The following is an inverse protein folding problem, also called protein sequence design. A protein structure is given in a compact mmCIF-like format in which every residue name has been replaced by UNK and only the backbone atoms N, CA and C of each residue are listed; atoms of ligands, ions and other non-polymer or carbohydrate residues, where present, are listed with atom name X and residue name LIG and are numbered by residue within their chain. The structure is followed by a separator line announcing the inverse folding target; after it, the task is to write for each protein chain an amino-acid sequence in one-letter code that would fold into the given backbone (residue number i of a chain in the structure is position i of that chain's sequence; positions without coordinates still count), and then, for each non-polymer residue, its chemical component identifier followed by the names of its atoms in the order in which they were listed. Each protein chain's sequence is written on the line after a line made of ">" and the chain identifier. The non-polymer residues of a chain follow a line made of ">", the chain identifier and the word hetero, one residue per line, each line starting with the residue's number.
data_IF_161606577940
#
_entry.id   IF_161606577940
#
_cell.length_a   1.000
_cell.length_b   1.000
_cell.length_c   1.000
_cell.angle_alpha   90.00
_cell.angle_beta   90.00
_cell.angle_gamma   90.00
#
_symmetry.space_group_name_H-M   'P 1'
#
loop_
_entity.id
_entity.type
_entity.pdbx_description
1 polymer ?
#
# COMPACT_ATOMS: atom_id res chain seq x y z
N UNK A 1 -10.74 -8.61 9.19
CA UNK A 1 -9.86 -8.89 7.74
C UNK A 1 -10.56 -8.85 6.18
N UNK A 2 -10.15 -8.27 5.98
CA UNK A 2 -10.64 -7.56 4.35
C UNK A 2 -10.32 -8.79 3.31
N UNK A 3 -11.63 -8.60 2.42
CA UNK A 3 -11.59 -9.90 1.52
C UNK A 3 -12.29 -9.07 0.16
N UNK A 4 -10.97 -9.33 -0.80
CA UNK A 4 -11.69 -9.08 -2.14
C UNK A 4 -11.75 -10.60 -3.03
N UNK A 5 -12.14 -10.35 -3.85
CA UNK A 5 -12.67 -11.31 -5.25
C UNK A 5 -11.46 -11.44 -6.06
N UNK A 6 -10.98 -12.20 -6.26
CA UNK A 6 -10.25 -12.10 -7.73
C UNK A 6 -11.10 -11.78 -8.64
N UNK A 7 -10.54 -11.46 -9.68
CA UNK A 7 -10.80 -10.33 -10.80
C UNK A 7 -11.18 -11.33 -11.45
N UNK A 8 -12.42 -11.50 -12.34
CA UNK A 8 -12.65 -12.00 -13.39
C UNK A 8 -11.92 -12.05 -14.51
N UNK A 9 -11.35 -12.54 -15.18
CA UNK A 9 -11.11 -12.25 -16.50
C UNK A 9 -11.99 -11.25 -17.71
N UNK A 10 -11.31 -9.99 -18.03
CA UNK A 10 -12.39 -8.92 -18.31
C UNK A 10 -12.99 -7.76 -17.28
N UNK A 11 -12.63 -8.04 -16.82
CA UNK A 11 -13.31 -7.26 -15.26
C UNK A 11 -13.11 -6.06 -15.14
N UNK A 12 -13.47 -4.96 -14.54
CA UNK A 12 -12.64 -3.43 -14.38
C UNK A 12 -11.94 -3.72 -13.53
N UNK A 13 -10.20 -3.15 -13.47
CA UNK A 13 -9.31 -2.64 -12.75
C UNK A 13 -9.51 -1.70 -11.83
N UNK A 14 -9.88 -1.24 -11.14
CA UNK A 14 -10.39 -0.04 -10.05
C UNK A 14 -8.80 0.57 -9.58
N UNK A 15 -8.24 -0.31 -9.46
CA UNK A 15 -7.02 0.33 -8.61
C UNK A 15 -5.55 -0.52 -9.51
N UNK A 16 -4.54 -0.54 -8.38
CA UNK A 16 -3.44 -1.40 -9.36
C UNK A 16 -3.40 -3.08 -9.07
N UNK A 17 -2.54 -3.57 -9.88
CA UNK A 17 -2.59 -5.03 -10.18
C UNK A 17 -2.08 -5.63 -8.41
N UNK A 18 -2.88 -5.80 -7.53
CA UNK A 18 -2.58 -6.98 -6.64
C UNK A 18 -2.73 -8.29 -7.24
N UNK A 19 -1.67 -9.26 -6.33
CA UNK A 19 -1.89 -10.86 -6.89
C UNK A 19 -2.19 -11.43 -5.40
N UNK A 20 -2.18 -10.76 -4.71
CA UNK A 20 -2.68 -11.15 -2.98
C UNK A 20 -1.43 -11.86 -2.72
N UNK A 21 -0.72 -11.83 -2.79
CA UNK A 21 1.08 -11.85 -2.37
C UNK A 21 1.92 -11.09 -1.70
N UNK A 22 1.27 -11.22 -0.12
CA UNK A 22 1.79 -10.94 0.91
C UNK A 22 3.71 -10.82 0.78
N UNK A 23 4.15 -9.48 0.37
CA UNK A 23 5.26 -9.14 0.70
C UNK A 23 6.26 -9.15 2.30
N UNK A 24 5.26 -8.54 3.18
CA UNK A 24 5.31 -8.51 4.26
C UNK A 24 4.42 -7.87 5.54
N UNK A 25 5.24 -7.71 6.74
CA UNK A 25 4.24 -6.93 7.31
C UNK A 25 4.44 -5.41 7.98
N UNK A 26 3.32 -4.65 7.60
CA UNK A 26 3.81 -2.82 8.10
C UNK A 26 3.22 -2.64 9.87
N UNK A 27 3.54 -2.11 10.20
CA UNK A 27 2.47 -1.48 11.43
C UNK A 27 2.52 -0.16 11.15
N UNK A 28 1.08 0.47 11.65
CA UNK A 28 0.25 1.29 11.58
C UNK A 28 1.05 2.29 12.65
N UNK A 29 1.40 3.57 12.48
CA UNK A 29 1.78 4.37 13.43
C UNK A 29 1.49 5.92 13.86
N UNK A 30 0.44 6.25 13.08
CA UNK A 30 0.11 7.25 13.22
C UNK A 30 -1.60 7.38 12.50
N UNK A 31 -2.79 7.83 13.14
CA UNK A 31 -3.83 7.50 12.77
C UNK A 31 -4.68 9.07 12.81
N UNK A 32 -5.36 9.85 11.67
CA UNK A 32 -5.61 11.26 12.11
C UNK A 32 -6.98 11.42 10.52
N UNK A 33 -7.67 11.99 11.78
CA UNK A 33 -8.78 12.30 10.44
C UNK A 33 -8.57 14.04 10.02
N UNK A 34 -8.44 13.71 9.10
CA UNK A 34 -8.06 15.19 8.21
C UNK A 34 -9.54 15.58 7.34
N UNK A 35 -10.34 16.65 7.72
CA UNK A 35 -11.64 16.58 7.02
C UNK A 35 -13.10 15.05 7.51
N UNK A 36 -13.09 14.68 5.74
CA UNK A 36 -13.69 13.67 5.69
C UNK A 36 -12.71 12.12 5.65
N UNK A 37 -11.37 12.39 5.16
CA UNK A 37 -10.87 11.57 4.90
C UNK A 37 -9.41 11.15 6.43
N UNK A 38 -9.17 10.08 6.50
CA UNK A 38 -8.58 9.27 7.37
C UNK A 38 -7.21 9.05 6.89
N UNK A 39 -6.46 9.75 7.20
CA UNK A 39 -4.40 9.71 6.94
C UNK A 39 -4.26 8.73 7.98
N UNK A 40 -3.04 7.81 7.18
CA UNK A 40 -2.73 6.90 8.39
C UNK A 40 -1.08 6.53 7.89
N UNK A 41 -0.29 6.24 9.02
CA UNK A 41 0.94 6.33 8.52
C UNK A 41 1.07 5.07 8.79
N UNK A 42 2.31 4.38 7.75
CA UNK A 42 2.49 2.96 8.40
C UNK A 42 4.11 2.75 7.83
N UNK A 43 4.92 2.36 9.27
CA UNK A 43 6.53 1.64 8.73
C UNK A 43 6.10 0.17 8.16
N UNK A 44 7.62 0.11 7.97
CA UNK A 44 7.93 -0.98 6.79
C UNK A 44 8.85 -1.29 7.02
N UNK A 45 9.20 -2.69 6.55
CA UNK A 45 10.88 -3.31 6.73
C UNK A 45 11.66 -2.61 5.54
N UNK A 46 12.71 -2.34 5.59
CA UNK A 46 13.77 -1.04 4.97
C UNK A 46 14.28 -2.05 3.50
N UNK A 47 13.52 -3.00 3.51
CA UNK A 47 14.11 -4.27 1.98
C UNK A 47 12.85 -3.61 1.02
N UNK A 48 11.55 -3.83 1.76
CA UNK A 48 10.70 -3.30 1.32
C UNK A 48 10.33 -1.59 0.90
N UNK A 49 11.07 -0.85 1.40
CA UNK A 49 10.72 0.55 0.98
C UNK A 49 11.36 0.99 0.12
N UNK A 50 12.32 0.20 -1.10
CA UNK A 50 12.95 0.46 -2.30
C UNK A 50 11.78 0.38 -3.01
N UNK A 51 10.63 -0.24 -3.06
CA UNK A 51 9.44 -0.62 -3.64
C UNK A 51 8.38 0.47 -3.61
N UNK A 52 8.37 1.39 -2.59
CA UNK A 52 7.62 2.36 -2.03
C UNK A 52 8.14 3.54 -2.76
N UNK A 53 7.32 4.51 -3.65
CA UNK A 53 7.49 5.54 -4.16
C UNK A 53 6.46 6.65 -4.23
N UNK A 54 6.45 7.88 -4.26
CA UNK A 54 5.68 9.07 -3.93
C UNK A 54 4.64 8.86 -5.22
N UNK A 55 3.27 9.08 -4.65
CA UNK A 55 2.47 8.73 -5.99
C UNK A 55 2.22 7.46 -6.47
N UNK A 56 3.31 6.32 -6.27
CA UNK A 56 2.92 5.24 -6.46
C UNK A 56 2.08 4.23 -5.80
N UNK A 57 1.29 2.98 -6.12
CA UNK A 57 0.54 1.97 -5.58
C UNK A 57 0.88 0.95 -4.35
N UNK A 58 0.55 1.26 -3.61
CA UNK A 58 0.73 -0.24 -2.70
C UNK A 58 -0.85 -0.75 -2.19
N UNK A 59 -0.68 -1.99 -1.99
CA UNK A 59 -1.91 -2.37 -1.19
C UNK A 59 -1.34 -3.38 -0.04
N UNK A 60 -2.53 -2.55 1.03
CA UNK A 60 -2.64 -2.89 2.32
C UNK A 60 -3.87 -3.22 2.86
N UNK A 61 -3.44 -4.88 3.75
CA UNK A 61 -4.71 -5.63 3.87
C UNK A 61 -5.76 -5.90 2.97
N UNK A 62 -4.97 -5.80 1.73
CA UNK A 62 -5.89 -6.03 0.28
C UNK A 62 -6.67 -5.41 -0.53
N UNK A 63 -6.10 -3.79 0.45
CA UNK A 63 -6.77 -3.07 -0.25
C UNK A 63 -6.00 -2.41 -1.19
N UNK A 64 -6.10 -1.98 -2.81
CA UNK A 64 -4.89 -0.94 -3.35
C UNK A 64 -5.63 1.12 -3.36
N UNK A 65 -3.89 0.98 -2.87
CA UNK A 65 -3.83 2.86 -2.27
C UNK A 65 -3.38 3.51 -3.03
N UNK A 66 -2.86 4.79 -3.29
CA UNK A 66 -2.16 5.20 -3.22
C UNK A 66 -1.23 6.29 -2.27
N UNK A 67 0.20 6.10 -2.55
CA UNK A 67 1.50 6.69 -1.79
C UNK A 67 1.22 7.94 -1.39
N UNK A 68 0.34 8.98 -0.51
CA UNK A 68 0.67 10.61 -0.70
C UNK A 68 2.06 11.25 -0.57
N UNK A 69 2.57 10.57 0.77
CA UNK A 69 4.20 11.00 1.35
C UNK A 69 4.85 10.06 1.89
N UNK A 70 6.30 10.05 1.87
CA UNK A 70 7.71 9.12 2.41
C UNK A 70 8.58 10.47 3.33
N UNK A 71 8.35 9.58 4.55
CA UNK A 71 9.40 10.55 5.27
C UNK A 71 10.51 9.24 6.04
N UNK A 72 11.25 9.02 5.52
CA UNK A 72 12.33 8.05 6.74
C UNK A 72 11.67 6.39 6.01
N UNK A 73 11.62 5.94 6.85
CA UNK A 73 11.13 4.28 6.69
C UNK A 73 10.01 4.21 7.01
N UNK A 74 9.13 5.49 6.57
CA UNK A 74 7.60 5.75 6.62
C UNK A 74 6.97 5.98 5.64
N UNK A 75 5.95 5.96 5.43
CA UNK A 75 4.97 6.53 4.46
C UNK A 75 3.19 6.47 5.17
N UNK A 76 2.94 7.85 4.07
CA UNK A 76 0.96 7.80 4.52
C UNK A 76 0.62 7.76 3.09
N UNK A 77 -0.83 7.01 3.46
CA UNK A 77 -1.59 7.04 2.51
C UNK A 77 -3.08 8.39 3.62
N UNK A 78 -4.52 8.44 2.08
CA UNK A 78 -5.61 8.77 2.29
C UNK A 78 -6.13 8.30 2.37
N UNK A 79 -7.62 7.43 3.40
CA UNK A 79 -8.49 6.74 3.06
C UNK A 79 -9.49 7.50 2.88
N UNK A 80 -10.38 7.65 1.74
CA UNK A 80 -11.64 8.22 1.81
C UNK A 80 -12.58 7.79 2.67
N UNK A 81 -13.50 8.25 2.29
CA UNK A 81 -15.04 8.08 3.14
C UNK A 81 -15.56 6.80 2.85
N UNK A 82 -15.91 6.22 1.47
CA UNK A 82 -16.04 4.76 1.28
C UNK A 82 -15.21 4.02 1.35
N UNK A 83 -13.57 3.93 1.48
CA UNK A 83 -13.05 3.12 1.81
C UNK A 83 -12.96 3.10 3.29
N UNK A 84 -12.97 3.79 3.91
CA UNK A 84 -13.27 3.63 5.61
C UNK A 84 -14.53 2.88 5.90
N UNK A 85 -14.87 2.66 5.47
CA UNK A 85 -16.81 2.54 5.62
C UNK A 85 -16.72 0.85 5.32
N UNK A 86 -16.04 0.13 4.03
CA UNK A 86 -16.16 -0.99 3.57
C UNK A 86 -14.78 -1.63 3.33
N UNK A 87 -13.81 -1.09 4.39
CA UNK A 87 -12.75 -1.65 4.64
C UNK A 87 -12.22 -2.04 6.24
N UNK A 88 -11.47 -2.67 6.78
CA UNK A 88 -10.29 -2.88 8.22
C UNK A 88 -10.09 -1.24 8.48
N UNK A 89 -9.41 -0.69 7.50
CA UNK A 89 -8.65 0.91 7.44
C UNK A 89 -9.77 1.70 8.09
N UNK A 90 -11.23 1.59 7.95
CA UNK A 90 -11.67 2.53 8.40
C UNK A 90 -11.12 3.16 10.10
N UNK A 91 -11.27 1.05 10.75
CA UNK A 91 -11.24 1.26 12.71
C UNK A 91 -9.84 1.15 12.65
N UNK A 92 -8.68 0.79 12.09
CA UNK A 92 -7.50 0.06 12.44
C UNK A 92 -7.17 1.42 13.18
N UNK A 93 -6.10 1.45 14.17
CA UNK A 93 -5.28 2.27 14.99
C UNK A 93 -4.09 2.69 15.09
N UNK A 94 -3.70 3.15 15.76
CA UNK A 94 -1.60 3.16 16.04
C UNK A 94 -1.38 1.73 16.81
N UNK A 95 -0.07 1.15 16.33
CA UNK A 95 0.51 0.11 16.88
C UNK A 95 -0.15 -1.05 16.09
N UNK A 96 -1.20 -1.46 15.27
CA UNK A 96 -1.85 -2.38 14.91
C UNK A 96 -0.80 -2.88 13.20
N UNK A 97 -0.68 -4.03 13.65
CA UNK A 97 -0.18 -4.80 11.65
C UNK A 97 -0.78 -4.89 10.97
N UNK A 98 -0.61 -4.50 9.59
CA UNK A 98 -0.86 -4.61 8.23
C UNK A 98 -0.29 -5.76 7.31
N UNK A 99 -1.26 -6.23 6.63
CA UNK A 99 -0.14 -7.09 5.07
C UNK A 99 0.10 -5.87 4.12
N UNK A 100 1.44 -5.94 3.91
CA UNK A 100 1.77 -5.40 2.24
C UNK A 100 2.48 -6.03 1.37
N UNK A 101 1.85 -5.49 0.57
CA UNK A 101 1.93 -5.88 -1.02
C UNK A 101 2.68 -5.00 -1.93
N UNK A 102 4.04 -4.92 -2.30
CA UNK A 102 4.23 -3.78 -3.17
C UNK A 102 3.48 -4.49 -4.69
N UNK A 103 4.18 -3.01 -5.10
CA UNK A 103 3.72 -2.87 -6.89
C UNK A 103 4.56 -3.84 -7.71
N UNK A 104 3.85 -4.87 -8.47
CA UNK A 104 4.60 -5.93 -9.43
C UNK A 104 5.90 -5.37 -10.30
N UNK A 105 5.13 -4.07 -10.55
CA UNK A 105 5.88 -3.04 -11.33
C UNK A 105 7.50 -2.97 -10.87
N UNK A 106 7.11 -2.16 -9.53
CA UNK A 106 8.53 -1.86 -8.83
C UNK A 106 9.53 -3.46 -8.57
N UNK A 107 8.94 -4.44 -8.07
CA UNK A 107 9.82 -5.76 -8.71
C UNK A 107 10.52 -5.99 -9.52
N UNK A 108 9.73 -5.85 -10.74
CA UNK A 108 10.47 -6.16 -12.03
C UNK A 108 11.22 -5.19 -12.48
N UNK A 109 11.12 -4.07 -12.08
CA UNK A 109 12.26 -3.02 -12.77
C UNK A 109 13.52 -2.71 -11.89
N UNK A 110 13.18 -3.23 -10.38
CA UNK A 110 14.24 -3.33 -10.23
C UNK A 110 15.72 -4.61 -10.42
N UNK A 111 15.53 -5.78 -10.86
CA UNK A 111 16.40 -6.27 -11.55
C UNK A 111 16.73 -5.82 -12.93
N UNK A 112 15.83 -5.18 -13.61
CA UNK A 112 16.37 -4.43 -14.69
C UNK A 112 17.33 -3.43 -14.83
N UNK A 113 17.37 -2.49 -13.75
CA UNK A 113 18.32 -1.37 -13.02
C UNK A 113 19.39 -1.77 -12.42
N UNK A 114 19.13 -2.87 -11.75
CA UNK A 114 20.31 -3.46 -11.23
C UNK A 114 21.36 -3.88 -11.85
N UNK A 115 20.46 -5.24 -13.36
CA UNK A 115 22.07 -5.27 -14.21
C UNK A 115 21.71 -4.53 -15.51
N UNK A 116 21.01 -3.25 -15.97
CA UNK A 116 21.52 -2.75 -16.85
C UNK A 116 21.84 -0.95 -15.94
N UNK A 117 23.21 -1.52 -15.85
CA UNK A 117 24.05 0.21 -15.28
C UNK A 117 23.39 0.90 -16.62
N UNK A 118 22.92 1.92 -16.43
CA UNK A 118 22.69 3.39 -16.59
C UNK A 118 23.79 3.92 -16.54
N UNK A 119 25.03 3.57 -17.14
CA UNK A 119 25.84 4.39 -17.62
C UNK A 119 26.03 5.27 -18.51
#
# INVERSE_FOLDING_TARGET
>A
MHLERALQLGGRLGGHWVQGHVDGVGRVTATEMVGESRVLWFEIAGHLMRYVTSKGSICIDGVSLTINEIRGDSFRVNIVPHTQRVTRLGVVQAGERVNIEVDILAKYLEPLVSRGGLQ
#
